data_IF_002118180325
#
_entry.id   IF_002118180325
#
_cell.length_a   1.000
_cell.length_b   1.000
_cell.length_c   1.000
_cell.angle_alpha   90.00
_cell.angle_beta   90.00
_cell.angle_gamma   90.00
#
_symmetry.space_group_name_H-M   'P 1'
#
loop_
_entity.id
_entity.type
_entity.pdbx_description
1 polymer ?
#
# COMPACT_ATOMS: atom_id res chain seq x y z
N UNK A 1 -0.43 18.03 -5.79
CA UNK A 1 -0.95 19.14 -4.64
C UNK A 1 0.36 19.67 -3.88
N UNK A 2 0.48 21.10 -4.04
CA UNK A 2 1.25 21.71 -3.28
C UNK A 2 0.86 23.08 -2.33
N UNK A 3 1.74 23.12 -1.50
CA UNK A 3 1.77 24.82 -1.09
C UNK A 3 2.83 25.53 -1.14
N UNK A 4 2.66 26.43 -1.93
CA UNK A 4 3.11 27.92 -2.54
C UNK A 4 3.21 28.96 -1.20
N UNK A 5 4.13 29.12 -0.93
CA UNK A 5 4.36 30.45 0.15
C UNK A 5 4.16 31.86 -1.02
N UNK A 6 3.86 32.95 -0.50
CA UNK A 6 3.85 34.30 -1.30
C UNK A 6 4.40 34.89 -0.26
N UNK A 7 6.13 35.11 -0.09
CA UNK A 7 6.63 35.87 1.11
C UNK A 7 6.44 37.57 0.83
N UNK A 8 5.55 38.24 -0.51
CA UNK A 8 5.43 39.66 0.03
C UNK A 8 4.03 39.69 0.22
N UNK A 9 3.30 38.98 -0.19
CA UNK A 9 1.90 39.11 0.40
C UNK A 9 1.54 38.34 1.96
N UNK A 10 2.66 37.77 2.15
CA UNK A 10 2.50 37.05 3.32
C UNK A 10 0.96 35.97 3.28
N UNK A 11 0.98 35.11 2.36
CA UNK A 11 0.08 34.19 2.18
C UNK A 11 0.48 32.75 1.53
N UNK A 12 -0.40 31.85 2.42
CA UNK A 12 -0.38 30.67 1.88
C UNK A 12 -1.13 30.44 0.48
N UNK A 13 -0.68 29.83 -0.27
CA UNK A 13 -1.59 29.31 -1.91
C UNK A 13 -1.72 27.90 -1.91
N UNK A 14 -2.46 27.27 -1.69
CA UNK A 14 -2.99 25.78 -2.14
C UNK A 14 -2.63 25.61 -3.76
N UNK A 15 -2.56 24.71 -4.09
CA UNK A 15 -2.51 23.96 -5.82
C UNK A 15 -3.22 22.90 -5.71
N UNK A 16 -4.49 22.41 -5.86
CA UNK A 16 -4.76 21.37 -6.14
C UNK A 16 -5.08 20.51 -6.94
N UNK A 17 -4.88 19.42 -7.35
CA UNK A 17 -4.66 18.24 -8.32
C UNK A 17 -6.00 18.01 -8.85
N UNK A 18 -5.89 18.67 -10.41
CA UNK A 18 -7.66 18.27 -11.27
C UNK A 18 -7.91 16.65 -11.21
N UNK A 19 -9.08 16.28 -11.17
CA UNK A 19 -9.67 15.76 -11.69
C UNK A 19 -9.18 15.37 -13.78
N UNK A 20 -9.81 14.11 -14.02
CA UNK A 20 -10.23 14.24 -15.43
C UNK A 20 -10.90 14.99 -15.91
N UNK A 21 -11.94 15.72 -15.74
CA UNK A 21 -12.66 16.64 -16.36
C UNK A 21 -11.83 18.26 -16.24
N UNK A 22 -10.84 18.79 -15.06
CA UNK A 22 -10.36 19.90 -14.90
C UNK A 22 -10.84 20.12 -13.21
N UNK A 23 -11.61 19.61 -13.11
CA UNK A 23 -12.43 19.96 -11.46
C UNK A 23 -11.51 19.55 -10.41
N UNK A 24 -10.80 21.08 -9.38
CA UNK A 24 -9.63 20.92 -8.64
C UNK A 24 -10.50 20.14 -6.99
N UNK A 25 -11.75 20.41 -7.30
CA UNK A 25 -12.50 19.66 -5.91
C UNK A 25 -13.74 20.71 -6.29
N UNK A 26 -14.89 19.55 -5.50
CA UNK A 26 -16.26 19.56 -6.28
C UNK A 26 -16.92 19.38 -4.24
N UNK A 27 -17.81 20.30 -3.94
CA UNK A 27 -18.93 20.07 -2.77
C UNK A 27 -19.85 19.99 -3.16
N UNK A 28 -20.84 19.36 -2.63
CA UNK A 28 -22.28 19.02 -2.07
C UNK A 28 -22.97 20.27 -1.18
N UNK A 29 -23.82 20.39 -1.71
CA UNK A 29 -24.11 21.49 -0.83
C UNK A 29 -25.29 20.70 -0.07
N UNK A 30 -25.80 20.90 0.98
CA UNK A 30 -25.08 21.99 2.61
C UNK A 30 -23.20 20.76 2.53
N UNK A 31 -22.52 21.48 2.64
CA UNK A 31 -20.82 21.43 2.62
C UNK A 31 -20.17 22.06 3.42
N UNK A 32 -19.53 21.25 3.98
CA UNK A 32 -17.87 22.23 4.65
C UNK A 32 -16.90 21.99 3.92
N UNK A 33 -15.71 22.81 4.25
CA UNK A 33 -14.05 22.30 3.27
C UNK A 33 -13.46 22.04 4.78
N UNK A 34 -12.70 21.24 4.47
CA UNK A 34 -11.51 20.59 4.95
C UNK A 34 -11.19 22.02 5.85
N UNK A 35 -10.37 21.41 6.74
CA UNK A 35 -9.96 22.32 7.82
C UNK A 35 -8.51 22.45 7.15
N UNK A 36 -7.63 23.75 7.44
CA UNK A 36 -6.31 23.89 6.88
C UNK A 36 -5.64 24.36 8.70
N UNK A 37 -4.69 23.79 8.74
CA UNK A 37 -4.07 23.83 10.23
C UNK A 37 -2.51 24.22 9.66
N UNK A 38 -2.12 25.24 10.76
CA UNK A 38 -0.70 25.73 10.72
C UNK A 38 -0.02 25.26 12.51
N UNK A 39 0.94 24.62 12.35
CA UNK A 39 1.73 24.03 13.38
C UNK A 39 2.63 25.23 13.57
N UNK A 40 2.59 25.63 14.94
CA UNK A 40 3.65 26.62 15.03
C UNK A 40 4.54 26.32 16.19
N UNK A 41 5.73 26.00 16.50
CA UNK A 41 6.48 25.21 17.72
C UNK A 41 8.11 26.52 17.75
N UNK A 42 8.21 26.37 19.03
CA UNK A 42 9.76 26.97 19.28
C UNK A 42 11.02 26.32 19.10
N UNK A 43 10.55 25.00 19.23
CA UNK A 43 11.57 23.82 18.64
C UNK A 43 11.03 22.46 18.08
N UNK A 44 11.40 21.70 17.33
CA UNK A 44 11.27 21.02 15.91
C UNK A 44 10.36 19.87 16.94
N UNK A 45 10.70 19.16 18.15
CA UNK A 45 9.69 18.62 19.59
C UNK A 45 8.13 19.11 18.95
N UNK A 46 8.15 20.56 19.18
CA UNK A 46 6.86 21.16 19.55
C UNK A 46 5.94 20.69 18.08
N UNK A 47 6.37 20.45 17.51
CA UNK A 47 5.98 19.53 15.90
C UNK A 47 5.53 18.08 16.21
N UNK A 48 6.66 17.44 16.33
CA UNK A 48 6.16 16.06 16.99
C UNK A 48 5.26 15.41 17.75
N UNK A 49 5.27 16.50 18.77
CA UNK A 49 3.87 16.88 20.12
C UNK A 49 2.77 16.99 19.56
N UNK A 50 2.55 18.03 18.53
CA UNK A 50 1.67 18.39 18.28
C UNK A 50 0.38 17.13 17.64
N UNK A 51 -0.87 17.17 18.32
CA UNK A 51 -2.04 16.37 18.07
C UNK A 51 -3.10 17.16 17.19
N UNK A 52 -2.83 18.02 16.28
CA UNK A 52 -4.02 19.11 16.06
C UNK A 52 -4.27 18.47 15.22
N UNK A 53 -3.89 17.41 13.99
CA UNK A 53 -3.95 17.18 12.65
C UNK A 53 -5.25 15.98 13.54
N UNK A 54 -4.85 15.16 14.07
CA UNK A 54 -5.60 14.20 14.50
C UNK A 54 -6.91 14.26 15.20
N UNK A 55 -6.53 15.70 15.87
CA UNK A 55 -7.85 16.40 16.80
C UNK A 55 -8.74 16.76 16.27
N UNK A 56 -8.73 17.36 14.74
CA UNK A 56 -9.70 17.68 13.84
C UNK A 56 -10.21 16.34 13.00
N UNK A 57 -9.95 15.12 13.49
CA UNK A 57 -10.66 14.36 12.40
C UNK A 57 -11.93 13.93 13.65
N UNK A 58 -12.95 13.34 13.19
CA UNK A 58 -13.96 12.86 14.43
C UNK A 58 -13.40 11.13 14.83
N UNK A 59 -14.21 11.51 15.78
CA UNK A 59 -14.09 10.25 16.71
C UNK A 59 -13.64 8.65 16.09
N UNK A 60 -13.70 8.15 16.57
CA UNK A 60 -12.74 6.54 16.47
C UNK A 60 -14.52 5.81 16.09
N UNK A 61 -14.93 5.97 14.76
CA UNK A 61 -15.98 4.79 14.47
C UNK A 61 -15.91 3.23 14.43
N UNK A 62 -14.81 2.55 14.76
CA UNK A 62 -14.72 1.52 15.03
C UNK A 62 -15.16 0.88 16.34
N UNK A 63 -16.18 0.58 16.89
CA UNK A 63 -16.60 0.01 18.35
C UNK A 63 -15.31 -1.00 18.73
N UNK A 64 -15.23 -1.86 18.30
CA UNK A 64 -14.27 -3.06 18.87
C UNK A 64 -13.16 -2.79 18.13
N UNK A 65 -11.66 -1.93 18.75
CA UNK A 65 -10.54 -2.41 17.77
C UNK A 65 -9.85 -3.22 18.68
N UNK A 66 -9.79 -4.35 19.28
CA UNK A 66 -8.97 -5.16 19.49
C UNK A 66 -8.22 -6.05 18.53
N UNK A 67 -8.61 -6.30 17.62
CA UNK A 67 -7.90 -6.71 16.09
C UNK A 67 -6.79 -6.16 15.51
N UNK A 68 -6.81 -4.70 15.78
CA UNK A 68 -5.87 -3.42 15.22
C UNK A 68 -4.72 -3.46 16.25
N UNK A 69 -3.28 -3.62 15.32
CA UNK A 69 -2.07 -3.33 15.85
C UNK A 69 -1.38 -2.96 15.03
N UNK A 70 -0.18 -2.62 15.85
CA UNK A 70 1.02 -2.36 14.67
C UNK A 70 1.91 -3.72 14.61
N UNK A 71 2.10 -3.78 13.16
CA UNK A 71 3.16 -5.06 12.97
C UNK A 71 4.33 -5.17 12.06
N UNK A 72 5.36 -5.70 12.72
CA UNK A 72 6.50 -5.57 11.89
C UNK A 72 6.62 -7.03 10.92
N UNK A 73 6.86 -6.56 9.92
CA UNK A 73 6.81 -7.69 8.80
C UNK A 73 8.06 -7.21 7.95
N UNK A 74 8.62 -8.72 7.18
CA UNK A 74 9.24 -9.10 6.00
C UNK A 74 8.41 -8.80 5.11
N UNK A 75 8.93 -8.71 3.23
CA UNK A 75 8.29 -9.04 2.43
C UNK A 75 8.95 -9.40 1.20
N UNK A 76 8.50 -10.32 0.67
CA UNK A 76 8.63 -10.75 -0.76
C UNK A 76 8.23 -10.04 -1.35
N UNK A 77 9.62 -9.28 -1.76
CA UNK A 77 9.39 -8.29 -2.62
C UNK A 77 11.03 -7.73 -3.11
N UNK A 78 12.26 -7.46 -2.05
CA UNK A 78 13.09 -6.92 -2.21
C UNK A 78 13.72 -7.87 -3.16
N UNK A 79 13.96 -8.90 -3.67
CA UNK A 79 14.29 -10.30 -4.21
C UNK A 79 13.85 -9.40 -5.89
N UNK A 80 12.67 -9.03 -5.97
CA UNK A 80 12.18 -8.50 -7.56
C UNK A 80 13.20 -7.62 -7.85
N UNK A 81 12.89 -6.50 -7.09
CA UNK A 81 13.44 -5.21 -7.12
C UNK A 81 14.84 -5.52 -7.28
N UNK A 82 15.87 -5.99 -6.58
CA UNK A 82 17.03 -6.29 -6.82
C UNK A 82 17.45 -7.19 -8.15
N UNK A 83 16.48 -7.55 -8.44
CA UNK A 83 16.60 -8.13 -10.06
C UNK A 83 16.60 -9.75 -9.80
N UNK A 84 16.89 -10.45 -8.87
CA UNK A 84 16.98 -12.00 -8.14
C UNK A 84 15.74 -12.53 -8.07
N UNK A 85 14.50 -12.48 -9.09
CA UNK A 85 13.64 -12.97 -9.44
C UNK A 85 12.18 -11.72 -9.90
N UNK A 86 11.18 -12.54 -9.93
CA UNK A 86 10.18 -11.61 -10.67
C UNK A 86 8.71 -12.13 -10.17
N UNK A 87 7.87 -10.98 -10.06
CA UNK A 87 6.68 -10.91 -9.47
C UNK A 87 5.66 -12.17 -10.14
N UNK A 88 5.82 -12.43 -11.93
CA UNK A 88 5.06 -13.10 -12.70
C UNK A 88 5.71 -14.67 -12.53
N UNK A 89 4.74 -15.42 -13.63
CA UNK A 89 5.07 -16.65 -13.38
C UNK A 89 5.67 -17.16 -14.47
N UNK A 90 5.26 -16.41 -15.64
CA UNK A 90 5.41 -17.44 -16.72
C UNK A 90 5.31 -16.19 -18.02
N UNK A 91 6.22 -17.10 -19.44
CA UNK A 91 6.88 -15.97 -20.24
C UNK A 91 5.99 -16.54 -21.67
N UNK A 92 4.96 -17.51 -21.23
CA UNK A 92 4.09 -17.68 -22.42
C UNK A 92 2.88 -16.61 -22.87
N UNK A 93 2.78 -15.66 -21.90
CA UNK A 93 1.78 -14.69 -21.98
C UNK A 93 2.39 -13.67 -21.69
N UNK A 94 3.20 -12.71 -23.07
CA UNK A 94 3.32 -11.68 -23.07
C UNK A 94 2.06 -10.49 -23.12
N UNK A 95 1.17 -10.80 -22.99
CA UNK A 95 -0.44 -10.10 -22.61
C UNK A 95 -1.37 -11.43 -22.08
N UNK A 96 -2.12 -10.55 -20.78
CA UNK A 96 -3.01 -12.00 -20.48
C UNK A 96 -4.53 -10.89 -20.30
N UNK A 97 -5.04 -11.62 -19.71
CA UNK A 97 -7.13 -11.30 -19.86
C UNK A 97 -7.18 -12.25 -18.77
N UNK A 98 -7.28 -11.33 -17.23
CA UNK A 98 -8.14 -11.78 -16.28
C UNK A 98 -9.41 -12.83 -16.44
N UNK A 99 -10.02 -14.22 -16.14
CA UNK A 99 -11.00 -14.76 -16.38
C UNK A 99 -10.67 -15.80 -17.74
N UNK A 100 -9.90 -15.35 -18.60
CA UNK A 100 -9.48 -16.11 -19.57
C UNK A 100 -8.32 -16.84 -20.12
N UNK A 101 -6.74 -15.89 -19.73
CA UNK A 101 -6.03 -16.43 -19.79
C UNK A 101 -6.21 -18.00 -18.73
N UNK A 102 -5.52 -19.20 -19.35
CA UNK A 102 -5.50 -20.16 -18.43
C UNK A 102 -4.18 -21.01 -18.04
N UNK A 103 -3.55 -20.02 -17.25
CA UNK A 103 -2.65 -20.40 -16.11
C UNK A 103 -2.84 -22.28 -15.93
N UNK A 104 -3.33 -22.96 -16.30
CA UNK A 104 -2.85 -24.26 -16.12
C UNK A 104 -2.15 -25.13 -16.84
N UNK A 105 -1.58 -24.46 -18.12
CA UNK A 105 -1.38 -24.97 -19.11
C UNK A 105 0.17 -23.56 -19.67
N UNK A 106 0.11 -22.80 -18.76
CA UNK A 106 1.06 -22.39 -18.91
C UNK A 106 2.59 -22.59 -17.75
N UNK A 107 3.71 -22.50 -18.90
CA UNK A 107 5.08 -22.87 -18.23
C UNK A 107 5.59 -22.19 -16.98
N UNK A 108 6.38 -22.46 -15.94
CA UNK A 108 6.73 -21.62 -15.30
C UNK A 108 8.47 -21.40 -15.84
N UNK A 109 8.93 -20.12 -15.53
CA UNK A 109 9.51 -19.67 -16.24
C UNK A 109 10.97 -19.85 -14.56
N UNK A 110 10.63 -20.64 -13.33
CA UNK A 110 11.39 -20.58 -12.82
C UNK A 110 12.21 -19.31 -11.46
N UNK A 111 11.45 -18.12 -11.96
CA UNK A 111 12.25 -16.91 -11.38
C UNK A 111 11.33 -16.09 -10.58
N UNK A 112 9.83 -16.77 -10.61
CA UNK A 112 8.93 -16.37 -9.45
C UNK A 112 8.84 -16.45 -8.19
N UNK A 113 9.17 -15.38 -7.18
CA UNK A 113 9.44 -15.30 -6.11
C UNK A 113 8.26 -15.64 -4.91
N UNK A 114 6.86 -15.17 -5.43
CA UNK A 114 5.76 -15.68 -4.68
C UNK A 114 5.58 -17.14 -4.16
N UNK A 115 6.11 -18.07 -4.83
CA UNK A 115 6.52 -19.38 -4.97
C UNK A 115 6.31 -19.99 -3.26
N UNK A 116 5.16 -20.94 -3.42
CA UNK A 116 5.28 -21.55 -1.71
C UNK A 116 6.75 -21.83 -1.31
N UNK A 117 7.33 -22.53 -1.55
CA UNK A 117 8.46 -23.04 -1.23
C UNK A 117 8.92 -21.72 -0.54
N UNK A 118 9.58 -20.51 -1.43
CA UNK A 118 10.35 -19.27 -0.89
C UNK A 118 9.53 -18.65 -0.03
N UNK A 119 8.34 -18.43 -0.03
CA UNK A 119 7.61 -17.90 1.27
C UNK A 119 7.46 -18.48 2.43
N UNK A 120 7.50 -19.98 2.40
CA UNK A 120 8.00 -20.65 3.73
C UNK A 120 9.06 -20.56 4.44
N UNK A 121 10.03 -20.28 3.80
CA UNK A 121 11.61 -19.50 4.21
C UNK A 121 11.49 -18.53 4.58
N UNK A 122 10.62 -17.47 4.01
CA UNK A 122 10.17 -16.22 4.70
C UNK A 122 9.77 -16.16 5.78
N UNK A 123 8.74 -16.75 6.08
CA UNK A 123 8.05 -17.62 7.15
C UNK A 123 8.87 -18.13 8.25
N UNK A 124 9.50 -18.91 8.29
CA UNK A 124 10.43 -19.51 9.18
C UNK A 124 11.49 -18.30 9.70
N UNK A 125 12.05 -17.59 8.59
CA UNK A 125 13.36 -16.40 9.16
C UNK A 125 12.29 -15.31 9.91
N UNK A 126 10.86 -15.15 9.50
CA UNK A 126 9.85 -13.95 10.62
C UNK A 126 10.03 -14.72 12.01
N UNK A 127 9.35 -15.87 11.89
CA UNK A 127 9.55 -16.70 13.40
C UNK A 127 10.54 -16.39 14.01
N UNK A 128 11.83 -16.96 13.48
CA UNK A 128 13.17 -17.22 13.95
C UNK A 128 13.71 -15.61 14.55
N UNK A 129 13.12 -14.45 13.99
CA UNK A 129 13.73 -13.07 14.52
C UNK A 129 12.93 -12.58 14.18
N UNK A 130 11.36 -12.87 15.24
CA UNK A 130 10.59 -12.22 16.36
C UNK A 130 9.79 -11.09 15.17
N UNK A 131 9.53 -11.10 13.81
CA UNK A 131 8.59 -10.46 12.85
C UNK A 131 7.49 -11.04 13.05
N UNK A 132 6.21 -10.45 13.18
CA UNK A 132 5.06 -10.48 13.35
C UNK A 132 3.89 -11.08 12.27
N UNK A 133 4.58 -10.86 10.91
CA UNK A 133 3.92 -11.30 9.77
C UNK A 133 4.95 -11.46 8.36
N UNK A 134 4.89 -11.63 7.17
CA UNK A 134 5.25 -12.10 5.76
C UNK A 134 4.55 -11.55 5.14
N UNK A 135 5.05 -10.62 4.22
CA UNK A 135 4.01 -9.83 3.07
C UNK A 135 4.76 -10.48 1.92
N UNK A 136 3.56 -10.56 1.20
CA UNK A 136 4.07 -11.11 -0.22
C UNK A 136 3.45 -10.53 -1.26
N UNK A 137 3.99 -9.81 -2.15
CA UNK A 137 3.81 -9.27 -3.38
C UNK A 137 4.01 -10.44 -4.44
N UNK A 138 3.38 -10.43 -5.68
CA UNK A 138 3.54 -11.28 -6.68
C UNK A 138 2.60 -12.29 -6.55
N UNK A 139 1.50 -12.85 -5.56
CA UNK A 139 0.84 -14.03 -4.91
C UNK A 139 0.13 -14.66 -6.08
N UNK A 140 -0.70 -13.67 -6.71
CA UNK A 140 -2.05 -13.89 -7.48
C UNK A 140 -1.87 -13.08 -9.42
N UNK A 141 -2.44 -13.60 -10.00
CA UNK A 141 -1.91 -13.41 -11.72
C UNK A 141 -2.49 -12.26 -12.36
N UNK A 142 -1.96 -11.90 -12.95
CA UNK A 142 -1.92 -10.33 -13.83
C UNK A 142 -0.55 -9.76 -13.79
N UNK A 143 0.68 -10.56 -13.20
CA UNK A 143 1.89 -9.70 -13.35
C UNK A 143 2.73 -9.83 -14.48
N UNK A 144 2.19 -10.87 -15.31
CA UNK A 144 2.89 -10.39 -16.99
C UNK A 144 3.11 -9.44 -17.87
N UNK A 145 1.95 -8.13 -17.33
CA UNK A 145 2.08 -7.48 -18.39
C UNK A 145 1.29 -6.01 -17.38
N UNK A 146 1.85 -5.91 -16.04
CA UNK A 146 0.96 -4.99 -15.40
C UNK A 146 1.78 -3.47 -15.76
N UNK A 147 2.77 -3.78 -16.04
CA UNK A 147 3.84 -2.36 -15.58
C UNK A 147 3.46 -1.79 -17.29
N UNK A 148 3.06 -0.35 -17.06
CA UNK A 148 2.45 0.16 -18.11
C UNK A 148 1.49 0.40 -19.50
N UNK A 149 1.23 -0.92 -19.20
CA UNK A 149 -0.08 -1.40 -19.87
C UNK A 149 -1.25 -0.75 -19.80
N UNK A 150 -1.50 0.00 -18.75
CA UNK A 150 -2.97 0.99 -18.22
C UNK A 150 -4.33 0.48 -18.59
N UNK A 151 -4.34 -1.26 -18.38
CA UNK A 151 -5.40 -1.88 -18.34
C UNK A 151 -6.52 -1.46 -17.44
N UNK A 152 -7.91 -1.25 -17.54
CA UNK A 152 -8.11 -1.76 -16.33
C UNK A 152 -8.22 -2.34 -15.23
N UNK A 153 -8.66 -4.09 -16.02
CA UNK A 153 -8.82 -5.04 -15.52
C UNK A 153 -7.06 -5.74 -15.43
N UNK A 154 -6.35 -5.75 -14.68
CA UNK A 154 -5.39 -5.72 -14.14
C UNK A 154 -5.27 -7.56 -13.22
N UNK A 155 -5.86 -7.36 -12.19
CA UNK A 155 -6.38 -8.34 -11.07
C UNK A 155 -7.72 -8.23 -10.83
N UNK A 156 -7.68 -9.68 -10.28
CA UNK A 156 -9.10 -9.96 -9.69
C UNK A 156 -8.99 -10.39 -7.91
N UNK A 157 -7.98 -10.27 -7.30
CA UNK A 157 -7.22 -10.32 -5.82
C UNK A 157 -8.09 -11.42 -5.44
N UNK A 158 -8.48 -13.03 -6.06
CA UNK A 158 -8.58 -13.91 -5.75
C UNK A 158 -8.27 -15.29 -6.10
N UNK A 159 -7.79 -15.55 -7.47
CA UNK A 159 -6.78 -16.20 -8.17
C UNK A 159 -5.30 -16.09 -8.04
N UNK A 160 -4.70 -17.24 -6.90
CA UNK A 160 -3.57 -17.56 -7.14
C UNK A 160 -2.78 -17.65 -8.05
N UNK A 161 -1.25 -18.01 -8.31
CA UNK A 161 -0.44 -18.25 -9.08
C UNK A 161 -0.34 -19.58 -8.63
N UNK A 162 0.17 -20.63 -9.92
CA UNK A 162 -0.25 -22.35 -9.64
C UNK A 162 0.84 -22.93 -8.17
N UNK A 163 1.88 -22.11 -8.51
CA UNK A 163 2.79 -22.23 -7.37
C UNK A 163 2.66 -21.81 -6.19
N UNK A 164 1.33 -20.79 -5.74
CA UNK A 164 1.18 -20.32 -4.62
C UNK A 164 -0.02 -20.97 -3.69
N UNK A 165 0.12 -21.75 -3.07
CA UNK A 165 -0.66 -22.24 -2.05
C UNK A 165 -1.18 -21.20 -0.68
N UNK A 166 -2.34 -20.77 -1.23
CA UNK A 166 -3.06 -19.58 -0.28
C UNK A 166 -3.51 -20.28 1.36
N UNK A 167 -4.20 -21.62 0.98
CA UNK A 167 -4.25 -22.10 2.73
C UNK A 167 -3.17 -22.77 3.20
N UNK A 168 -2.41 -23.79 2.30
CA UNK A 168 -1.17 -24.25 3.14
C UNK A 168 -0.36 -22.95 4.11
N UNK A 169 0.12 -22.14 3.03
CA UNK A 169 0.99 -20.98 3.47
C UNK A 169 0.60 -20.44 4.62
N UNK A 170 -0.73 -20.01 4.85
CA UNK A 170 -1.85 -19.31 6.19
C UNK A 170 -1.42 -20.25 7.47
N UNK A 171 -1.81 -21.80 7.15
CA UNK A 171 -1.82 -22.79 8.18
C UNK A 171 -0.28 -22.20 8.48
N UNK A 172 0.63 -23.01 7.49
CA UNK A 172 2.03 -23.11 8.02
C UNK A 172 2.42 -21.51 8.65
N UNK A 173 1.96 -20.71 8.28
CA UNK A 173 2.50 -19.18 9.26
C UNK A 173 1.71 -19.29 10.69
N UNK A 174 0.51 -19.36 10.67
CA UNK A 174 0.00 -19.48 11.72
C UNK A 174 0.61 -20.61 13.17
N UNK A 175 0.79 -21.57 12.42
CA UNK A 175 1.64 -23.14 12.98
C UNK A 175 3.09 -22.40 13.95
N UNK A 176 3.62 -21.36 13.21
CA UNK A 176 5.02 -20.49 13.76
C UNK A 176 4.86 -19.40 14.34
N UNK A 177 3.08 -19.10 14.34
CA UNK A 177 3.01 -17.70 15.35
C UNK A 177 3.05 -16.40 14.43
N UNK A 178 3.05 -16.56 12.96
CA UNK A 178 3.56 -15.32 12.46
C UNK A 178 2.24 -15.19 11.33
N UNK A 179 1.73 -14.22 10.74
CA UNK A 179 0.95 -14.06 9.72
C UNK A 179 1.09 -13.82 8.70
N UNK A 180 0.09 -13.97 7.47
CA UNK A 180 0.61 -13.43 6.27
C UNK A 180 -0.27 -12.27 5.78
N UNK A 181 0.56 -10.92 4.84
CA UNK A 181 -0.37 -9.56 4.71
C UNK A 181 -0.72 -10.14 3.55
N UNK A 182 -1.83 -9.87 3.05
CA UNK A 182 -1.93 -9.66 1.66
C UNK A 182 -1.55 -8.52 0.68
N UNK A 183 -1.44 -9.03 -0.18
CA UNK A 183 -0.87 -7.44 -1.10
C UNK A 183 -2.13 -7.87 -2.20
N UNK A 184 -2.55 -6.76 -2.16
CA UNK A 184 -3.44 -5.74 -3.52
C UNK A 184 -2.76 -4.87 -4.60
N UNK A 185 -2.09 -5.02 -5.37
CA UNK A 185 -1.59 -4.47 -6.67
C UNK A 185 -2.80 -4.45 -7.33
N UNK A 186 -3.04 -3.18 -7.88
CA UNK A 186 -4.13 -2.17 -8.45
C UNK A 186 -3.72 -1.92 -10.05
N UNK A 187 -2.37 -1.84 -10.31
CA UNK A 187 -1.97 -1.47 -11.61
C UNK A 187 -2.86 0.08 -11.74
N UNK A 188 -3.01 0.84 -10.43
CA UNK A 188 -3.20 2.20 -10.70
C UNK A 188 -4.74 2.06 -10.77
N UNK A 189 -5.80 1.02 -11.59
CA UNK A 189 -6.84 0.75 -12.05
C UNK A 189 -7.83 0.84 -11.23
N UNK A 190 -7.83 2.38 -10.04
CA UNK A 190 -8.75 1.95 -8.96
C UNK A 190 -10.11 1.41 -8.78
N UNK A 191 -10.92 1.82 -10.29
CA UNK A 191 -12.19 1.56 -9.84
C UNK A 191 -12.34 -0.21 -10.11
N UNK A 192 -11.54 -0.80 -10.68
CA UNK A 192 -11.59 -2.36 -11.20
C UNK A 192 -11.20 -2.62 -9.19
N UNK A 193 -10.33 -2.40 -8.69
CA UNK A 193 -10.15 -2.74 -7.16
C UNK A 193 -11.53 -2.51 -6.84
N UNK A 194 -12.12 -1.13 -6.66
CA UNK A 194 -13.53 -1.04 -6.18
C UNK A 194 -14.99 -2.07 -6.51
N UNK A 195 -14.77 -2.55 -7.32
CA UNK A 195 -15.46 -3.70 -8.20
C UNK A 195 -15.36 -4.86 -7.32
N UNK A 196 -14.08 -5.29 -7.17
CA UNK A 196 -13.43 -6.00 -6.83
C UNK A 196 -13.43 -6.49 -5.43
N UNK A 197 -13.48 -5.32 -5.04
CA UNK A 197 -13.31 -5.22 -2.97
C UNK A 197 -13.98 -5.95 -2.13
N UNK A 198 -15.31 -6.19 -2.31
CA UNK A 198 -15.75 -7.07 -1.33
C UNK A 198 -15.48 -8.58 -1.26
N UNK A 199 -15.46 -9.13 -2.73
CA UNK A 199 -14.72 -10.52 -2.99
C UNK A 199 -13.55 -10.66 -2.43
N UNK A 200 -12.72 -9.48 -2.93
CA UNK A 200 -11.14 -9.89 -2.35
C UNK A 200 -11.00 -9.66 -0.93
N UNK A 201 -11.85 -9.21 -0.14
CA UNK A 201 -11.97 -9.03 1.34
C UNK A 201 -12.50 -10.45 1.92
N UNK A 202 -13.47 -10.81 1.16
CA UNK A 202 -14.04 -12.19 1.89
C UNK A 202 -13.38 -13.26 1.20
N UNK A 203 -12.41 -13.42 0.19
CA UNK A 203 -11.33 -13.93 0.18
C UNK A 203 -10.19 -13.88 1.10
N UNK A 204 -10.03 -13.04 1.82
CA UNK A 204 -8.57 -12.77 2.39
C UNK A 204 -9.46 -13.22 3.60
N UNK A 205 -10.77 -13.01 4.21
CA UNK A 205 -11.20 -14.03 5.82
C UNK A 205 -11.39 -15.23 5.43
N UNK A 206 -11.70 -15.72 4.38
CA UNK A 206 -11.56 -17.11 3.93
C UNK A 206 -10.63 -17.70 4.82
N UNK A 207 -9.53 -16.92 4.15
CA UNK A 207 -7.88 -18.04 4.22
C UNK A 207 -7.27 -17.54 5.79
N UNK A 208 -8.00 -16.66 6.51
CA UNK A 208 -7.18 -16.19 7.88
C UNK A 208 -6.23 -14.69 7.60
N UNK A 209 -6.47 -13.76 6.21
CA UNK A 209 -6.25 -12.90 6.59
C UNK A 209 -6.55 -11.84 7.36
N UNK A 210 -5.55 -10.85 8.04
CA UNK A 210 -6.75 -9.32 8.80
C UNK A 210 -5.76 -8.54 8.39
N UNK A 211 -4.70 -8.40 7.21
CA UNK A 211 -3.89 -6.86 7.14
C UNK A 211 -4.04 -7.20 6.08
N UNK A 212 -3.86 -6.20 4.86
CA UNK A 212 -3.79 -5.59 3.00
C UNK A 212 -2.90 -4.78 2.93
N UNK A 213 -1.90 -4.89 2.75
CA UNK A 213 -0.90 -3.62 1.53
C UNK A 213 -1.88 -3.47 0.38
N UNK A 214 -2.31 -2.29 -0.08
CA UNK A 214 -2.88 -1.77 -0.93
C UNK A 214 -1.90 -1.23 -1.89
N UNK A 215 -1.67 -0.88 -3.26
CA UNK A 215 -0.23 -0.39 -4.42
C UNK A 215 -1.12 -0.02 -5.60
N UNK A 216 -0.87 0.84 -5.60
CA UNK A 216 -1.17 2.00 -6.99
C UNK A 216 0.06 2.52 -7.99
N UNK A 217 0.68 1.32 -8.56
CA UNK A 217 2.08 1.38 -9.19
C UNK A 217 1.75 2.16 -10.39
N UNK A 218 2.06 3.32 -10.79
CA UNK A 218 2.01 3.98 -12.22
C UNK A 218 1.23 5.28 -12.41
N UNK A 219 0.57 5.63 -13.62
CA UNK A 219 -0.21 6.36 -14.00
C UNK A 219 -2.05 6.07 -13.89
N UNK A 220 -2.49 6.44 -13.26
CA UNK A 220 -3.79 6.17 -12.69
C UNK A 220 -4.87 5.69 -13.87
N UNK A 221 -5.50 5.22 -13.44
CA UNK A 221 -6.48 4.57 -14.78
C UNK A 221 -7.67 5.00 -14.17
N UNK A 222 -8.61 5.75 -14.62
CA UNK A 222 -8.51 5.94 -15.78
C UNK A 222 -7.84 6.93 -16.46
N UNK A 223 -7.07 7.76 -17.49
CA UNK A 223 -6.26 8.17 -17.91
C UNK A 223 -6.99 9.67 -17.54
N UNK A 224 -6.44 10.65 -17.14
CA UNK A 224 -6.71 12.09 -16.65
C UNK A 224 -6.97 12.11 -15.13
N UNK A 225 -6.96 11.04 -14.68
CA UNK A 225 -7.22 10.82 -13.08
C UNK A 225 -5.63 11.12 -12.36
N UNK A 226 -5.24 11.50 -11.41
CA UNK A 226 -4.40 11.31 -10.92
C UNK A 226 -3.65 10.96 -9.08
N UNK A 227 -2.86 10.37 -8.48
CA UNK A 227 -3.12 10.14 -6.95
C UNK A 227 -3.28 10.96 -6.20
N UNK A 228 -3.83 12.27 -6.56
CA UNK A 228 -3.98 13.53 -5.39
C UNK A 228 -5.41 13.92 -5.71
N UNK A 229 -5.89 13.83 -6.71
CA UNK A 229 -7.36 14.12 -7.54
C UNK A 229 -8.75 13.72 -6.56
N UNK A 230 -9.44 14.65 -5.97
CA UNK A 230 -10.53 14.28 -5.38
C UNK A 230 -10.89 12.77 -5.44
N UNK A 231 -11.48 12.40 -6.92
CA UNK A 231 -11.64 10.85 -6.36
C UNK A 231 -10.58 9.90 -6.04
N UNK A 232 -9.63 9.93 -6.17
CA UNK A 232 -8.33 9.19 -5.49
C UNK A 232 -8.32 9.06 -3.86
N UNK A 233 -8.64 10.56 -3.46
CA UNK A 233 -8.79 10.98 -2.20
C UNK A 233 -9.63 10.29 -1.40
N UNK A 234 -10.86 9.76 -2.22
CA UNK A 234 -12.07 9.70 -1.85
C UNK A 234 -12.09 8.18 -2.05
N UNK A 235 -11.32 7.72 -2.86
CA UNK A 235 -11.03 6.35 -3.32
C UNK A 235 -10.32 5.83 -1.64
N UNK A 236 -9.28 6.22 -1.52
CA UNK A 236 -8.23 6.00 -0.58
C UNK A 236 -9.14 5.83 1.45
N UNK A 237 -9.83 6.77 1.30
CA UNK A 237 -11.00 6.85 2.41
C UNK A 237 -11.69 5.65 2.29
N UNK A 238 -12.31 5.55 0.97
CA UNK A 238 -13.09 4.13 1.10
C UNK A 238 -12.66 2.36 1.41
N UNK A 239 -11.15 2.63 0.63
CA UNK A 239 -10.93 1.52 0.89
C UNK A 239 -10.52 0.93 2.67
N UNK A 240 -10.23 2.18 3.14
CA UNK A 240 -9.98 2.02 4.88
C UNK A 240 -11.53 1.90 5.56
N UNK A 241 -12.08 2.43 4.83
CA UNK A 241 -13.70 2.58 5.19
C UNK A 241 -14.56 0.80 5.22
N UNK A 242 -14.21 0.46 4.00
CA UNK A 242 -14.29 -0.89 3.51
C UNK A 242 -13.88 -1.91 4.16
N UNK A 243 -12.69 -1.94 4.42
CA UNK A 243 -11.93 -2.98 4.87
C UNK A 243 -12.40 -3.04 6.77
N UNK A 244 -12.75 -1.81 7.27
CA UNK A 244 -13.26 -1.78 8.49
C UNK A 244 -14.01 -3.05 8.36
N UNK A 245 -15.46 -2.79 7.81
CA UNK A 245 -16.05 -3.91 8.02
C UNK A 245 -16.35 -5.06 8.00
N UNK A 246 -14.84 -5.63 7.13
CA UNK A 246 -14.18 -6.63 7.28
C UNK A 246 -13.16 -7.45 8.59
N UNK A 247 -13.20 -5.91 9.21
CA UNK A 247 -12.16 -6.18 10.06
C UNK A 247 -10.77 -6.66 9.56
N UNK A 248 -10.00 -5.89 8.89
CA UNK A 248 -8.97 -5.53 7.83
C UNK A 248 -8.07 -4.47 8.15
N UNK A 249 -6.80 -4.61 8.71
CA UNK A 249 -5.54 -3.75 8.96
C UNK A 249 -5.62 -3.16 7.07
N UNK A 250 -4.83 -2.16 6.97
CA UNK A 250 -4.92 -1.61 5.93
C UNK A 250 -3.43 -0.39 5.72
N UNK A 251 -2.87 -1.27 5.00
CA UNK A 251 -0.91 -0.26 4.77
C UNK A 251 -1.32 0.17 3.20
N UNK A 252 -1.42 1.29 2.55
CA UNK A 252 -1.42 2.47 1.80
C UNK A 252 -0.17 2.89 1.36
N UNK A 253 0.00 2.14 -0.08
CA UNK A 253 0.77 2.46 -0.83
C UNK A 253 1.05 3.59 -1.61
N UNK A 254 1.56 4.33 -2.44
CA UNK A 254 1.31 5.09 -3.49
C UNK A 254 0.33 6.47 -3.06
N UNK A 255 -0.55 6.50 -1.84
CA UNK A 255 -1.46 6.69 -1.32
C UNK A 255 -1.34 8.53 -1.11
N UNK A 256 -2.25 8.80 -0.67
CA UNK A 256 -2.10 10.19 0.00
C UNK A 256 -1.80 10.50 0.92
N UNK A 257 -1.10 11.82 0.94
CA UNK A 257 -0.50 11.85 2.74
C UNK A 257 -1.43 12.07 3.70
N UNK A 258 -1.14 11.02 4.54
CA UNK A 258 -2.32 11.10 5.80
C UNK A 258 -2.78 12.62 6.30
N UNK A 259 -3.98 12.51 6.56
CA UNK A 259 -4.49 13.74 6.95
C UNK A 259 -4.66 13.27 8.54
N UNK A 260 -4.82 12.32 9.28
CA UNK A 260 -5.11 12.12 10.39
C UNK A 260 -6.75 11.20 10.48
N UNK A 261 -7.02 10.88 9.33
CA UNK A 261 -7.94 9.32 9.09
C UNK A 261 -7.89 8.27 10.07
N UNK A 262 -6.62 7.76 10.54
CA UNK A 262 -6.47 6.93 11.67
C UNK A 262 -6.83 6.70 13.20
N UNK A 263 -7.28 8.23 13.37
CA UNK A 263 -7.99 8.13 14.46
C UNK A 263 -9.38 7.81 13.86
N UNK A 264 -9.96 8.36 12.86
CA UNK A 264 -11.37 7.86 12.94
C UNK A 264 -11.75 6.15 12.89
N UNK A 265 -10.77 5.88 11.79
CA UNK A 265 -10.36 4.09 11.30
C UNK A 265 -9.03 3.96 11.41
N UNK A 266 -8.41 3.89 12.75
CA UNK A 266 -7.13 3.39 13.35
C UNK A 266 -7.03 1.87 12.46
N UNK A 267 -7.63 1.54 11.75
CA UNK A 267 -7.32 -0.20 10.80
C UNK A 267 -6.83 0.28 9.48
N UNK A 268 -6.10 1.63 9.89
CA UNK A 268 -5.05 2.47 8.74
C UNK A 268 -3.86 2.26 9.61
N UNK A 269 -3.12 1.61 9.47
CA UNK A 269 -2.06 1.02 10.56
C UNK A 269 -0.98 1.57 9.71
N UNK A 270 -0.45 1.26 8.36
CA UNK A 270 0.81 2.37 7.51
C UNK A 270 -0.43 2.90 6.49
N UNK A 271 0.80 4.19 6.23
CA UNK A 271 0.86 5.02 4.74
C UNK A 271 2.09 4.60 3.97
N UNK A 272 2.79 5.09 3.19
CA UNK A 272 3.83 4.84 2.85
C UNK A 272 3.80 6.84 2.63
N UNK A 273 3.33 7.29 1.91
CA UNK A 273 3.10 8.75 1.24
C UNK A 273 4.98 9.23 1.34
N UNK A 274 6.56 8.76 1.50
CA UNK A 274 7.74 8.94 1.19
C UNK A 274 8.35 7.94 0.75
N UNK A 275 9.52 8.18 0.29
CA UNK A 275 10.21 7.26 -0.33
C UNK A 275 10.70 5.78 1.02
N UNK A 276 10.82 4.94 0.27
CA UNK A 276 11.39 3.67 0.99
C UNK A 276 12.68 3.85 1.08
N UNK A 277 13.54 2.46 0.96
CA UNK A 277 15.09 2.12 0.47
C UNK A 277 15.30 1.96 -0.49
N UNK A 278 14.79 1.33 -1.18
CA UNK A 278 14.14 1.07 -2.51
C UNK A 278 15.21 2.27 -3.53
N UNK A 279 14.22 3.52 -2.76
CA UNK A 279 15.11 4.60 -3.35
C UNK A 279 16.70 5.45 -2.93
N UNK A 280 17.61 4.46 -1.94
CA UNK A 280 18.34 5.16 -1.31
C UNK A 280 19.64 5.78 -2.10
N UNK A 281 19.42 5.51 -3.65
CA UNK A 281 20.33 6.16 -4.16
C UNK A 281 19.66 7.26 -4.81
N UNK A 282 18.71 7.51 -4.29
CA UNK A 282 17.90 8.73 -5.01
C UNK A 282 17.70 9.64 -3.81
N UNK A 283 17.76 9.42 -2.34
CA UNK A 283 17.41 10.09 -1.32
C UNK A 283 18.53 10.64 -0.42
N UNK A 284 18.59 11.67 0.08
CA UNK A 284 19.86 12.38 0.87
C UNK A 284 19.91 11.27 1.86
N UNK A 285 21.29 11.43 3.05
CA UNK A 285 21.31 10.81 3.89
C UNK A 285 20.19 11.37 4.87
N UNK A 286 20.07 12.42 4.97
CA UNK A 286 19.15 13.63 6.02
C UNK A 286 17.24 12.80 6.01
N UNK A 287 17.44 12.02 4.86
CA UNK A 287 15.47 11.58 4.38
C UNK A 287 15.19 11.20 5.41
N UNK A 288 15.54 10.54 6.40
CA UNK A 288 14.94 9.65 7.56
C UNK A 288 14.89 10.63 8.45
N UNK A 289 15.65 11.50 9.06
CA UNK A 289 15.60 12.22 9.72
C UNK A 289 14.52 13.08 9.81
N UNK A 290 14.31 14.02 8.69
CA UNK A 290 13.17 15.07 8.92
C UNK A 290 11.51 14.08 8.56
N UNK A 291 11.49 13.00 8.76
CA UNK A 291 10.34 12.01 8.68
C UNK A 291 9.57 12.48 9.37
N UNK A 292 10.07 12.43 11.03
CA UNK A 292 9.27 12.50 12.07
C UNK A 292 8.67 13.89 11.96
N UNK A 293 9.25 14.75 11.08
CA UNK A 293 8.90 16.16 11.62
C UNK A 293 7.86 16.96 10.11
N UNK A 294 7.66 15.91 9.13
CA UNK A 294 7.10 16.02 7.78
C UNK A 294 6.10 15.05 8.04
N UNK A 295 6.18 13.99 7.45
CA UNK A 295 5.36 12.74 7.03
C UNK A 295 4.68 11.93 8.06
N UNK A 296 5.25 11.44 9.25
CA UNK A 296 4.51 11.35 10.50
C UNK A 296 3.91 11.72 11.24
N UNK A 297 3.41 13.04 10.78
CA UNK A 297 3.06 14.40 11.22
C UNK A 297 0.90 13.82 11.15
N UNK A 298 0.75 13.33 10.37
CA UNK A 298 -0.90 12.96 9.93
C UNK A 298 -1.08 11.85 10.27
N UNK A 299 -0.24 11.10 10.74
CA UNK A 299 -0.81 9.90 10.59
C UNK A 299 0.83 8.51 11.01
N UNK A 300 0.36 7.30 11.21
CA UNK A 300 1.14 6.10 10.96
C UNK A 300 1.82 5.88 9.39
N UNK A 301 3.06 5.73 9.39
CA UNK A 301 4.06 5.12 8.57
C UNK A 301 4.40 3.88 8.21
N UNK A 302 4.41 3.25 6.83
CA UNK A 302 4.98 2.19 6.44
C UNK A 302 6.05 2.78 6.56
N UNK A 303 7.43 2.43 6.94
CA UNK A 303 8.79 2.58 7.39
C UNK A 303 9.78 1.42 6.84
N UNK A 304 10.31 1.45 5.78
CA UNK A 304 11.02 0.42 5.38
C UNK A 304 12.62 0.51 5.21
N UNK A 305 12.93 0.05 7.04
CA UNK A 305 14.28 0.70 7.18
C UNK A 305 15.30 -0.01 7.07
N UNK A 306 15.38 -1.42 6.50
CA UNK A 306 16.09 -2.15 6.35
C UNK A 306 15.85 -2.94 4.60
N UNK A 307 17.05 -3.31 4.55
CA UNK A 307 17.60 -4.41 3.15
C UNK A 307 18.31 -5.49 4.13
N UNK A 308 18.42 -6.73 4.02
CA UNK A 308 19.14 -7.49 4.68
C UNK A 308 20.70 -8.28 3.51
N UNK A 309 19.77 -8.00 2.60
CA UNK A 309 21.53 -8.34 1.60
C UNK A 309 21.56 -6.78 0.80
N UNK A 310 23.45 -6.42 1.47
CA UNK A 310 23.36 -5.23 0.43
C UNK A 310 24.29 -4.63 -0.32
N UNK A 311 24.77 -6.22 -1.09
CA UNK A 311 25.90 -6.90 -1.96
C UNK A 311 25.14 -7.31 -3.20
N UNK A 312 24.48 -5.98 -3.50
CA UNK A 312 23.79 -6.16 -4.90
C UNK A 312 24.31 -7.03 -6.11
N UNK A 313 25.72 -7.18 -5.83
CA UNK A 313 26.44 -7.29 -7.02
C UNK A 313 26.52 -9.54 -7.06
N UNK A 314 25.83 -9.38 -5.99
CA UNK A 314 25.78 -11.10 -5.62
C UNK A 314 24.50 -11.32 -6.44
N UNK A 315 23.35 -10.90 -6.59
CA UNK A 315 22.30 -11.06 -7.38
C UNK A 315 21.99 -10.50 -8.52
N UNK A 316 22.71 -9.40 -8.97
CA UNK A 316 22.87 -8.39 -9.90
C UNK A 316 24.27 -7.75 -10.35
N UNK A 317 24.89 -8.51 -11.40
CA UNK A 317 26.86 -8.60 -11.10
C UNK A 317 26.89 -7.62 -12.60
#
# INVERSE_FOLDING_TARGET
MHLELDSENRTFQSHLTPDAVGFKGTLQAPGVSPWRTIIVGTEAKDILASRITLNLNEPCKIQDTSWIRPTKFVGVWWEMIAGGGSWDYTSDYPTIKIGETDYTKAKPHGNHRANSQNVKRYIDFAAKNGFDAVLVEGWNIGWEDWVSNRKEFNFDYVTPYPDFDVKELNEYAHSKNVKLIMHHETGSAYRNYERHMDEAFQFMKQYGYDAVKTGYVGPIVPLGEYHYSQPMVNHFQYVVEKAAKYRIMVDGHEAVRPTGICRTYPNLIGNESARGNEFMSRVPLGHTTILPFTRLIGGPMDFTPGIFELDLSKINP
#
